data_IF_729150511832
#
_entry.id   IF_729150511832
#
_cell.length_a   1.000
_cell.length_b   1.000
_cell.length_c   1.000
_cell.angle_alpha   90.00
_cell.angle_beta   90.00
_cell.angle_gamma   90.00
#
_symmetry.space_group_name_H-M   'P 1'
#
loop_
_entity.id
_entity.type
_entity.pdbx_description
1 polymer ?
#
# COMPACT_ATOMS: atom_id res chain seq x y z
N UNK A 1 21.92 18.19 32.53
CA UNK A 1 21.56 18.67 31.44
C UNK A 1 21.70 17.42 29.91
N UNK A 2 22.61 17.15 29.64
CA UNK A 2 23.58 16.05 28.72
C UNK A 2 22.89 15.11 28.47
N UNK A 3 21.73 13.94 29.17
CA UNK A 3 20.98 13.23 28.67
C UNK A 3 19.58 12.86 27.76
N UNK A 4 18.79 14.14 28.10
CA UNK A 4 17.63 14.43 27.51
C UNK A 4 17.97 14.67 26.15
N UNK A 5 18.72 15.40 25.22
CA UNK A 5 19.24 15.78 24.37
C UNK A 5 19.48 14.75 23.56
N UNK A 6 20.20 13.49 24.07
CA UNK A 6 20.77 12.64 23.93
C UNK A 6 19.70 11.46 23.71
N UNK A 7 18.83 11.15 24.16
CA UNK A 7 17.55 10.47 24.49
C UNK A 7 16.68 11.07 23.14
N UNK A 8 16.50 12.43 22.73
CA UNK A 8 15.70 12.25 21.86
C UNK A 8 16.50 12.81 20.57
N UNK A 9 17.34 12.71 20.50
CA UNK A 9 17.99 12.08 19.15
C UNK A 9 17.83 10.81 18.50
N UNK A 10 18.74 9.84 20.04
CA UNK A 10 17.99 8.29 19.52
C UNK A 10 16.08 8.17 19.19
N UNK A 11 15.67 8.26 19.83
CA UNK A 11 13.87 8.42 19.48
C UNK A 11 13.84 8.74 18.26
N UNK A 12 14.55 10.30 17.62
CA UNK A 12 14.66 10.61 16.30
C UNK A 12 15.08 9.74 14.94
N UNK A 13 16.36 9.32 15.59
CA UNK A 13 16.69 8.19 15.00
C UNK A 13 15.72 7.00 14.43
N UNK A 14 15.07 6.44 16.00
CA UNK A 14 14.85 5.24 15.84
C UNK A 14 12.90 5.20 15.08
N UNK A 15 12.61 6.69 15.09
CA UNK A 15 11.45 6.76 14.43
C UNK A 15 11.46 6.85 13.05
N UNK A 16 12.93 7.52 12.65
CA UNK A 16 13.12 7.94 10.73
C UNK A 16 13.40 6.34 10.59
N UNK A 17 14.06 5.46 11.36
CA UNK A 17 13.94 3.90 10.72
C UNK A 17 12.79 3.06 10.43
N UNK A 18 11.78 3.62 11.30
CA UNK A 18 10.43 3.16 11.24
C UNK A 18 9.80 3.28 10.00
N UNK A 19 9.97 4.85 9.67
CA UNK A 19 9.58 5.61 8.53
C UNK A 19 9.74 5.09 7.15
N UNK A 20 11.18 4.70 7.32
CA UNK A 20 11.50 3.83 6.24
C UNK A 20 11.40 2.69 6.01
N UNK A 21 11.09 1.97 6.95
CA UNK A 21 10.23 -0.12 6.76
C UNK A 21 8.83 0.71 6.30
N UNK A 22 7.96 1.41 7.08
CA UNK A 22 6.74 1.72 6.87
C UNK A 22 6.56 2.50 5.82
N UNK A 23 7.29 3.02 4.47
CA UNK A 23 7.19 3.27 3.41
C UNK A 23 7.80 1.88 2.48
N UNK A 24 8.68 1.35 2.72
CA UNK A 24 8.77 -0.10 1.96
C UNK A 24 7.45 -1.02 2.41
N UNK A 25 7.03 -1.09 3.35
CA UNK A 25 6.15 -1.95 3.81
C UNK A 25 4.46 -1.61 2.42
N UNK A 26 4.63 0.07 2.82
CA UNK A 26 3.36 0.47 2.14
C UNK A 26 3.80 0.04 0.54
N UNK A 27 4.70 0.34 0.03
CA UNK A 27 5.11 -0.24 -1.17
C UNK A 27 4.73 -1.59 -2.08
N UNK A 28 5.26 -2.80 -0.96
CA UNK A 28 4.74 -3.94 -0.84
C UNK A 28 3.45 -4.73 -0.74
N UNK A 29 2.95 -4.08 -0.22
CA UNK A 29 1.19 -3.87 0.42
C UNK A 29 0.60 -3.30 -0.97
N UNK A 30 1.10 -2.33 -1.13
CA UNK A 30 0.13 -1.68 -2.34
C UNK A 30 0.32 -2.43 -3.87
N UNK A 31 1.16 -2.82 -4.02
CA UNK A 31 1.95 -3.83 -5.42
C UNK A 31 1.34 -5.02 -4.74
N UNK A 32 1.09 -5.44 -4.14
CA UNK A 32 0.31 -6.56 -4.35
C UNK A 32 -1.18 -6.51 -4.03
N UNK A 33 -2.02 -5.53 -3.57
CA UNK A 33 -2.70 -5.44 -4.03
C UNK A 33 -3.68 -4.98 -4.86
N UNK A 34 -2.56 -4.31 -6.02
CA UNK A 34 -2.43 -4.15 -7.33
C UNK A 34 -2.29 -5.01 -7.95
N UNK A 35 -1.75 -6.53 -8.14
CA UNK A 35 -1.69 -7.47 -8.58
C UNK A 35 -2.93 -7.92 -8.65
N UNK A 36 -3.38 -8.29 -7.25
CA UNK A 36 -4.67 -8.86 -6.87
C UNK A 36 -5.65 -8.22 -7.47
N UNK A 37 -6.01 -7.02 -7.65
CA UNK A 37 -7.14 -6.25 -8.28
C UNK A 37 -6.71 -6.20 -10.04
N UNK A 38 -5.18 -6.39 -10.29
CA UNK A 38 -5.43 -6.39 -12.01
C UNK A 38 -5.81 -8.01 -12.23
N UNK A 39 -5.72 -8.90 -11.63
CA UNK A 39 -5.72 -10.18 -11.92
C UNK A 39 -7.32 -10.25 -11.37
N UNK A 40 -7.92 -9.68 -10.82
CA UNK A 40 -9.39 -9.88 -10.36
C UNK A 40 -10.94 -8.82 -11.26
N UNK A 41 -10.25 -8.32 -11.93
CA UNK A 41 -10.99 -6.53 -12.64
C UNK A 41 -10.27 -6.94 -14.11
N UNK A 42 -9.73 -8.07 -14.39
CA UNK A 42 -8.95 -8.23 -15.88
C UNK A 42 -8.41 -6.37 -15.96
N UNK A 43 -7.48 -5.76 -15.10
CA UNK A 43 -6.99 -4.32 -15.56
C UNK A 43 -5.54 -4.68 -16.00
N UNK A 44 -4.47 -3.16 -16.07
CA UNK A 44 -3.09 -3.17 -16.42
C UNK A 44 -2.57 -2.10 -15.24
N UNK A 45 -3.55 -1.87 -13.98
CA UNK A 45 -2.91 -0.56 -13.69
C UNK A 45 -1.38 -0.62 -12.94
N UNK A 46 -0.41 -0.33 -13.05
CA UNK A 46 1.09 -0.01 -13.34
C UNK A 46 1.39 -0.39 -11.63
N UNK A 47 2.20 -0.94 -10.96
CA UNK A 47 3.18 -1.69 -9.95
C UNK A 47 3.56 -0.34 -9.50
N UNK A 48 3.88 0.40 -8.36
CA UNK A 48 4.93 1.18 -7.57
C UNK A 48 6.02 1.02 -7.96
N UNK A 49 7.36 1.83 -7.57
CA UNK A 49 8.65 1.71 -7.83
C UNK A 49 9.04 2.34 -6.62
N UNK A 50 9.71 2.01 -5.89
CA UNK A 50 10.69 2.70 -4.34
C UNK A 50 11.99 2.72 -4.58
N UNK A 51 12.54 3.86 -5.05
CA UNK A 51 13.82 4.35 -5.17
C UNK A 51 14.11 4.84 -3.76
N UNK A 52 15.30 4.82 -3.11
CA UNK A 52 15.81 4.99 -2.08
C UNK A 52 15.85 6.69 -1.98
N UNK A 53 16.06 7.33 -3.66
CA UNK A 53 16.36 8.56 -4.20
C UNK A 53 14.91 9.22 -4.06
N UNK A 54 13.82 8.74 -4.09
CA UNK A 54 12.85 9.04 -4.68
C UNK A 54 12.30 10.06 -3.22
N UNK A 55 11.67 11.19 -3.62
CA UNK A 55 10.72 12.20 -2.69
C UNK A 55 9.68 11.86 -2.04
N UNK A 56 9.16 11.85 -0.59
CA UNK A 56 8.19 11.49 -0.23
C UNK A 56 6.49 11.45 -0.75
N UNK A 57 6.55 13.22 -0.77
CA UNK A 57 5.42 13.31 -1.69
C UNK A 57 4.90 12.42 -2.98
N UNK A 58 6.05 12.06 -4.13
CA UNK A 58 6.08 11.27 -5.24
C UNK A 58 5.79 10.07 -4.79
N UNK A 59 6.22 9.25 -4.12
CA UNK A 59 5.65 7.67 -3.34
C UNK A 59 4.06 7.65 -2.89
N UNK A 60 3.84 8.89 -2.06
CA UNK A 60 2.41 8.45 -1.73
C UNK A 60 1.56 9.69 -2.80
N UNK A 61 1.79 10.43 -3.62
CA UNK A 61 1.32 10.44 -4.72
C UNK A 61 1.05 9.40 -5.95
N UNK A 62 2.19 8.67 -5.92
CA UNK A 62 2.04 7.40 -6.90
C UNK A 62 1.24 6.27 -6.23
N UNK A 63 0.66 6.50 -4.91
CA UNK A 63 0.17 5.45 -4.14
C UNK A 63 -1.54 5.65 -4.37
N UNK A 64 -1.47 7.12 -4.16
CA UNK A 64 -3.36 7.95 -4.57
C UNK A 64 -3.58 7.54 -6.00
N UNK A 65 -3.07 7.87 -6.94
CA UNK A 65 -3.20 7.70 -8.19
C UNK A 65 -3.39 6.13 -8.50
N UNK A 66 -2.43 5.50 -8.07
CA UNK A 66 -3.34 3.55 -8.18
C UNK A 66 -4.51 3.18 -7.55
N UNK A 67 -5.19 4.01 -6.21
CA UNK A 67 -5.92 4.28 -5.56
C UNK A 67 -7.10 4.50 -6.45
N UNK A 68 -6.92 5.62 -6.89
CA UNK A 68 -7.78 6.74 -7.89
C UNK A 68 -8.29 5.84 -9.40
N UNK A 69 -7.38 5.09 -10.07
CA UNK A 69 -7.83 4.23 -10.93
C UNK A 69 -8.25 2.98 -10.67
N UNK A 70 -7.81 2.56 -9.24
CA UNK A 70 -8.82 1.14 -8.86
C UNK A 70 -10.66 1.47 -8.46
N UNK A 71 -10.47 2.74 -7.76
CA UNK A 71 -11.60 3.51 -7.66
C UNK A 71 -12.64 3.22 -8.92
N UNK A 72 -11.84 4.22 -10.00
CA UNK A 72 -12.49 4.89 -11.46
C UNK A 72 -13.11 3.12 -11.58
N UNK A 73 -12.40 2.02 -11.59
CA UNK A 73 -12.93 0.99 -12.45
C UNK A 73 -13.57 0.49 -11.28
N UNK A 74 -13.62 0.27 -10.14
CA UNK A 74 -14.75 -0.44 -9.31
C UNK A 74 -16.16 0.60 -9.79
N UNK A 75 -16.02 1.76 -9.47
CA UNK A 75 -17.29 2.81 -10.05
C UNK A 75 -18.11 2.24 -11.12
N UNK A 76 -17.56 2.27 -12.38
CA UNK A 76 -17.74 2.09 -13.85
C UNK A 76 -18.08 0.82 -13.90
N UNK A 77 -17.62 -0.42 -13.14
CA UNK A 77 -18.39 -1.91 -13.10
C UNK A 77 -19.24 -1.89 -11.94
N UNK A 78 -19.49 -1.13 -11.17
CA UNK A 78 -20.62 -1.18 -9.88
C UNK A 78 -21.64 -0.68 -10.91
N UNK A 79 -21.62 0.50 -11.50
CA UNK A 79 -23.27 1.50 -12.24
C UNK A 79 -22.98 0.53 -13.25
N UNK A 80 -22.18 -0.46 -14.14
CA UNK A 80 -22.54 -1.54 -15.16
C UNK A 80 -23.41 -2.57 -14.48
N UNK A 81 -23.14 -3.46 -13.22
CA UNK A 81 -23.38 -4.37 -12.07
C UNK A 81 -25.18 -3.82 -11.62
N UNK A 82 -25.53 -2.23 -11.25
CA UNK A 82 -26.56 -1.51 -11.01
C UNK A 82 -27.54 -1.72 -12.08
N UNK A 83 -27.36 -1.38 -13.35
CA UNK A 83 -28.16 -1.41 -14.61
C UNK A 83 -28.72 -2.97 -15.12
N UNK A 84 -27.52 -3.84 -14.75
CA UNK A 84 -27.87 -5.31 -15.13
C UNK A 84 -28.18 -6.16 -14.03
N UNK A 85 -29.02 -6.06 -13.32
CA UNK A 85 -29.41 -6.57 -12.16
C UNK A 85 -29.64 -8.10 -11.80
N UNK A 86 -28.05 -7.49 -10.42
CA UNK A 86 -27.81 -9.49 -10.23
C UNK A 86 -29.24 -10.38 -9.83
N UNK A 87 -30.49 -9.83 -9.80
CA UNK A 87 -31.52 -10.87 -9.92
C UNK A 87 -31.85 -11.16 -11.68
N UNK A 88 -31.42 -10.43 -12.57
CA UNK A 88 -31.67 -10.82 -14.00
C UNK A 88 -30.42 -11.53 -14.37
N UNK A 89 -28.93 -11.74 -14.08
CA UNK A 89 -28.22 -12.22 -13.79
C UNK A 89 -28.45 -14.30 -13.52
N UNK A 90 -28.36 -13.71 -12.32
CA UNK A 90 -28.91 -14.87 -11.79
C UNK A 90 -30.11 -15.61 -12.19
N UNK A 91 -31.15 -14.79 -12.67
CA UNK A 91 -32.35 -15.76 -13.34
C UNK A 91 -32.17 -16.29 -14.55
N UNK A 92 -31.36 -15.39 -15.30
CA UNK A 92 -30.82 -15.76 -16.66
C UNK A 92 -29.62 -16.99 -16.39
N UNK A 93 -29.32 -17.35 -15.68
CA UNK A 93 -28.00 -18.29 -15.35
C UNK A 93 -28.94 -19.40 -14.73
N UNK A 94 -30.19 -19.17 -13.59
CA UNK A 94 -31.04 -20.29 -13.98
C UNK A 94 -31.59 -20.68 -14.47
N UNK A 95 -32.10 -19.99 -15.39
CA UNK A 95 -32.99 -20.50 -16.75
C UNK A 95 -32.03 -21.21 -18.09
N UNK A 96 -30.47 -20.43 -18.02
CA UNK A 96 -30.06 -21.79 -18.74
C UNK A 96 -29.61 -22.90 -18.25
N UNK A 97 -28.69 -22.68 -16.76
CA UNK A 97 -29.42 -24.33 -15.75
C UNK A 97 -30.23 -25.41 -16.03
N UNK A 98 -31.44 -24.68 -16.23
CA UNK A 98 -32.83 -24.94 -16.24
C UNK A 98 -33.16 -25.56 -18.27
N UNK A 99 -32.87 -24.77 -18.93
CA UNK A 99 -32.99 -25.36 -20.06
C UNK A 99 -32.23 -25.97 -20.72
N UNK A 100 -30.59 -26.25 -20.18
CA UNK A 100 -29.23 -27.16 -20.47
C UNK A 100 -29.56 -28.02 -19.79
N UNK A 101 -30.06 -28.94 -18.53
CA UNK A 101 -30.28 -29.15 -17.20
C UNK A 101 -31.04 -30.72 -17.83
N UNK A 102 -30.52 -31.47 -19.20
CA UNK A 102 -30.57 -33.06 -19.29
C UNK A 102 -29.13 -33.39 -19.02
N UNK A 103 -28.46 -33.26 -18.48
CA UNK A 103 -26.76 -33.84 -17.83
C UNK A 103 -26.63 -33.33 -17.40
N UNK A 104 -25.81 -33.91 -16.01
CA UNK A 104 -25.16 -33.50 -14.81
C UNK A 104 -23.73 -32.44 -15.04
N UNK A 105 -23.27 -33.14 -16.43
CA UNK A 105 -21.98 -32.63 -16.40
C UNK A 105 -22.19 -30.89 -17.62
N UNK A 106 -23.67 -30.93 -18.14
CA UNK A 106 -23.59 -29.43 -18.25
C UNK A 106 -24.09 -28.53 -17.57
N UNK A 107 -24.97 -28.95 -16.50
CA UNK A 107 -25.48 -28.54 -15.20
C UNK A 107 -24.24 -28.09 -14.73
N UNK A 108 -22.99 -28.77 -14.51
CA UNK A 108 -21.78 -28.47 -13.60
C UNK A 108 -21.23 -27.42 -14.34
N UNK A 109 -21.04 -27.44 -15.79
CA UNK A 109 -20.77 -26.70 -16.23
C UNK A 109 -21.45 -25.36 -16.25
N UNK A 110 -22.32 -25.18 -16.40
CA UNK A 110 -23.25 -24.30 -15.98
C UNK A 110 -23.15 -23.62 -14.90
N UNK A 111 -22.99 -24.22 -13.84
CA UNK A 111 -22.86 -23.32 -12.84
C UNK A 111 -21.55 -23.14 -12.51
N UNK A 112 -20.53 -23.67 -12.53
CA UNK A 112 -19.13 -22.80 -13.06
C UNK A 112 -19.10 -21.72 -13.43
N UNK A 113 -20.16 -21.45 -14.42
CA UNK A 113 -20.08 -20.07 -15.78
C UNK A 113 -20.27 -19.20 -14.74
N UNK A 114 -21.54 -19.52 -14.17
CA UNK A 114 -21.92 -18.58 -13.42
C UNK A 114 -21.34 -18.38 -12.30
N UNK A 115 -20.76 -19.13 -11.49
CA UNK A 115 -19.95 -18.52 -10.27
C UNK A 115 -18.44 -17.77 -10.81
N UNK A 116 -17.90 -17.98 -12.17
CA UNK A 116 -16.95 -17.30 -12.25
C UNK A 116 -17.26 -15.62 -12.99
N UNK A 117 -18.47 -16.11 -13.64
CA UNK A 117 -19.58 -14.73 -13.25
C UNK A 117 -19.69 -13.81 -12.94
N UNK A 118 -19.70 -14.17 -11.12
CA UNK A 118 -20.26 -13.75 -10.07
C UNK A 118 -19.26 -13.15 -8.95
N UNK A 119 -17.85 -13.70 -9.21
CA UNK A 119 -16.88 -13.34 -8.89
C UNK A 119 -16.77 -11.57 -8.89
N UNK A 120 -16.13 -10.97 -9.84
CA UNK A 120 -16.37 -9.62 -9.68
C UNK A 120 -17.27 -8.71 -9.31
N UNK A 121 -18.55 -8.88 -9.15
CA UNK A 121 -19.61 -8.46 -8.33
C UNK A 121 -19.44 -8.41 -7.26
N UNK A 122 -19.41 -9.77 -6.66
CA UNK A 122 -19.02 -9.38 -5.10
C UNK A 122 -17.81 -9.07 -4.42
N UNK A 123 -16.87 -8.53 -5.80
CA UNK A 123 -15.27 -8.21 -4.93
C UNK A 123 -15.85 -6.70 -5.17
N UNK A 124 -16.15 -5.95 -6.54
CA UNK A 124 -17.08 -4.57 -6.17
C UNK A 124 -17.86 -4.37 -5.30
N UNK A 125 -18.82 -5.15 -4.67
CA UNK A 125 -19.81 -4.88 -3.69
C UNK A 125 -19.36 -5.17 -2.01
N UNK A 126 -18.23 -5.56 -2.50
CA UNK A 126 -17.17 -6.05 -1.03
C UNK A 126 -16.19 -4.22 -0.35
N UNK A 127 -15.68 -3.80 -1.97
CA UNK A 127 -14.99 -3.04 -2.18
C UNK A 127 -15.66 -1.60 -1.89
N UNK A 128 -17.18 -2.01 -2.38
CA UNK A 128 -17.62 -0.02 -1.97
C UNK A 128 -18.37 -0.30 -1.03
N UNK A 129 -18.74 -1.27 -0.38
CA UNK A 129 -19.43 -1.34 0.21
C UNK A 129 -18.85 -0.80 2.13
N UNK A 130 -17.42 -1.05 1.93
CA UNK A 130 -17.02 -1.02 2.91
C UNK A 130 -16.14 0.25 2.75
N UNK A 131 -16.08 1.27 1.54
CA UNK A 131 -15.54 2.42 1.42
C UNK A 131 -14.17 2.72 1.69
N UNK A 132 -13.30 1.44 1.15
CA UNK A 132 -12.05 1.16 1.39
C UNK A 132 -10.99 1.81 0.67
N UNK A 133 -10.90 1.89 -0.79
CA UNK A 133 -10.21 3.00 -1.19
C UNK A 133 -10.48 4.01 -1.07
N UNK A 134 -11.48 5.26 -0.62
CA UNK A 134 -11.83 6.27 -0.42
C UNK A 134 -11.36 6.25 0.73
N UNK A 135 -10.88 5.05 1.80
CA UNK A 135 -10.47 5.60 3.10
C UNK A 135 -9.04 5.39 3.16
N UNK A 136 -8.54 4.64 2.10
CA UNK A 136 -7.43 5.16 2.09
C UNK A 136 -6.85 6.53 1.02
N UNK A 137 -7.65 6.68 0.03
CA UNK A 137 -7.48 8.05 -0.07
C UNK A 137 -7.57 9.17 0.42
N UNK A 138 -8.42 9.19 1.39
CA UNK A 138 -8.67 10.22 2.45
C UNK A 138 -6.63 9.81 4.02
N UNK A 139 -6.82 8.74 4.32
CA UNK A 139 -5.63 8.52 4.98
C UNK A 139 -4.72 9.24 4.49
N UNK A 140 -4.05 8.94 3.06
CA UNK A 140 -3.05 9.32 2.67
C UNK A 140 -3.01 10.92 2.22
N UNK A 141 -4.04 11.46 1.96
CA UNK A 141 -4.09 12.77 1.75
C UNK A 141 -3.96 13.73 3.08
N UNK A 142 -4.39 13.27 4.39
CA UNK A 142 -3.57 13.67 5.37
C UNK A 142 -1.85 13.51 5.82
N UNK A 143 -1.46 12.40 5.50
CA UNK A 143 -0.13 12.19 5.24
C UNK A 143 0.42 13.40 4.77
N UNK A 144 0.13 13.34 3.80
CA UNK A 144 0.13 14.46 2.33
C UNK A 144 0.71 15.97 2.99
N UNK A 145 0.02 16.06 4.26
CA UNK A 145 -0.15 17.66 4.73
C UNK A 145 1.12 17.57 5.91
N UNK A 146 1.89 16.56 6.40
CA UNK A 146 3.31 16.90 7.17
C UNK A 146 4.51 17.20 6.23
N UNK A 147 5.56 18.19 6.78
CA UNK A 147 6.44 18.79 6.50
C UNK A 147 7.24 17.59 5.79
N UNK A 148 7.36 16.32 6.02
CA UNK A 148 8.23 15.30 5.09
C UNK A 148 8.39 14.69 4.26
N UNK A 149 7.16 15.86 3.07
CA UNK A 149 7.48 15.77 1.59
C UNK A 149 8.08 15.79 0.90
N UNK A 150 8.80 16.66 1.09
CA UNK A 150 9.87 17.32 0.53
C UNK A 150 11.38 16.58 0.76
N UNK A 151 11.37 15.53 2.02
CA UNK A 151 12.49 14.71 2.04
C UNK A 151 12.45 13.83 1.03
N UNK A 152 13.45 12.81 0.71
CA UNK A 152 13.95 11.84 0.23
C UNK A 152 13.98 10.71 1.08
N UNK A 153 13.56 9.43 0.57
CA UNK A 153 13.92 8.14 1.69
C UNK A 153 14.95 7.76 1.94
N UNK A 154 15.94 8.27 1.40
CA UNK A 154 17.03 8.28 1.97
C UNK A 154 17.77 9.27 3.01
N UNK A 155 17.25 9.90 3.26
CA UNK A 155 17.25 10.90 4.58
C UNK A 155 16.90 10.50 5.73
N UNK A 156 16.08 9.15 5.67
CA UNK A 156 14.97 8.42 6.84
C UNK A 156 16.61 7.60 7.13
N UNK A 157 16.91 6.57 6.47
CA UNK A 157 17.33 5.52 6.31
C UNK A 157 18.20 5.11 5.38
N UNK A 158 19.90 4.71 5.32
CA UNK A 158 20.13 4.27 4.52
C UNK A 158 20.74 2.72 4.87
N UNK A 159 20.36 1.61 4.20
CA UNK A 159 20.87 0.17 4.37
C UNK A 159 22.20 0.33 4.33
N UNK A 160 23.14 0.17 5.29
CA UNK A 160 24.11 -0.13 5.00
C UNK A 160 24.64 -1.32 3.79
N UNK A 161 24.76 -0.89 2.82
CA UNK A 161 25.06 -2.07 2.07
C UNK A 161 26.20 -3.11 2.26
N UNK A 162 26.08 -3.74 3.14
CA UNK A 162 27.06 -5.00 3.04
C UNK A 162 26.79 -6.02 2.41
N UNK A 163 25.96 -6.39 1.43
CA UNK A 163 25.41 -7.04 0.41
C UNK A 163 24.87 -6.92 -0.73
N UNK A 164 25.81 -6.07 -1.83
CA UNK A 164 25.73 -6.22 -2.59
C UNK A 164 27.09 -5.68 -3.76
N UNK A 165 28.39 -6.43 -3.49
CA UNK A 165 29.34 -6.36 -4.27
C UNK A 165 29.87 -7.50 -5.27
N UNK A 166 29.20 -8.01 -6.13
CA UNK A 166 29.42 -8.12 -7.89
C UNK A 166 29.62 -7.34 -8.76
N UNK A 167 31.23 -6.64 -8.28
CA UNK A 167 31.93 -6.28 -9.27
C UNK A 167 33.35 -5.89 -8.52
N UNK A 168 34.27 -6.91 -9.50
CA UNK A 168 35.83 -7.17 -8.61
C UNK A 168 36.64 -5.76 -8.71
N UNK A 169 37.36 -5.95 -8.06
CA UNK A 169 39.12 -4.86 -7.52
C UNK A 169 38.18 -3.43 -7.73
N UNK A 170 38.36 -2.68 -5.95
CA UNK A 170 39.17 -2.08 -5.58
C UNK A 170 38.74 -1.66 -4.10
N UNK A 171 39.70 -2.51 -3.36
CA UNK A 171 39.49 -1.85 -1.72
C UNK A 171 39.64 -0.76 -1.52
N UNK A 172 38.58 -0.06 -1.19
CA UNK A 172 38.20 1.16 -0.07
C UNK A 172 37.44 0.59 1.10
N UNK A 173 38.62 0.89 2.30
CA UNK A 173 38.06 0.43 3.23
C UNK A 173 37.04 1.86 3.62
N UNK A 174 36.27 1.49 3.71
CA UNK A 174 35.28 2.54 4.31
C UNK A 174 35.15 2.72 5.84
N UNK A 175 36.04 3.55 5.99
CA UNK A 175 36.35 4.07 7.73
C UNK A 175 34.72 4.24 8.49
N UNK A 176 34.94 3.93 9.73
CA UNK A 176 34.01 3.84 10.55
C UNK A 176 33.31 5.51 10.60
N UNK A 177 34.33 6.11 10.56
CA UNK A 177 34.41 7.72 11.04
C UNK A 177 33.34 8.04 9.44
N UNK A 178 33.14 7.85 8.27
CA UNK A 178 31.79 8.08 7.22
C UNK A 178 30.84 7.53 7.51
N UNK A 179 30.84 6.76 8.30
CA UNK A 179 29.26 6.07 8.49
C UNK A 179 28.55 7.43 9.50
N UNK A 180 29.26 7.44 10.64
CA UNK A 180 28.51 8.32 11.62
C UNK A 180 29.11 10.30 11.36
N UNK A 181 29.87 10.95 10.60
CA UNK A 181 29.32 11.73 9.18
C UNK A 181 28.33 11.88 8.62
N UNK A 182 27.72 10.97 8.49
CA UNK A 182 26.71 10.48 7.10
C UNK A 182 25.13 10.56 8.10
N UNK A 183 24.85 10.10 9.19
CA UNK A 183 24.03 9.51 10.00
C UNK A 183 23.96 11.68 11.14
N UNK A 184 24.94 12.07 11.26
CA UNK A 184 24.61 13.55 11.66
C UNK A 184 24.33 14.34 10.48
N UNK A 185 24.70 14.47 9.71
CA UNK A 185 24.13 14.83 8.55
C UNK A 185 22.68 14.61 8.46
N UNK A 186 22.02 13.65 8.16
CA UNK A 186 20.99 13.09 8.33
C UNK A 186 19.98 13.57 9.02
N UNK A 187 20.85 13.19 10.09
CA UNK A 187 19.83 14.03 11.73
C UNK A 187 19.51 15.40 11.41
N UNK A 188 20.78 16.42 11.63
CA UNK A 188 20.77 17.20 11.03
C UNK A 188 19.61 17.90 9.81
N UNK A 189 19.55 16.99 8.92
CA UNK A 189 18.46 17.65 7.62
C UNK A 189 16.90 17.08 8.15
N UNK A 190 16.82 16.10 8.93
CA UNK A 190 15.69 15.66 9.42
C UNK A 190 15.30 16.62 10.38
N UNK A 191 15.84 17.25 11.46
CA UNK A 191 15.42 18.22 12.12
C UNK A 191 15.50 19.73 11.70
N UNK A 192 16.18 20.26 10.32
CA UNK A 192 15.90 21.41 10.19
C UNK A 192 14.62 20.85 8.89
N UNK A 193 14.24 20.16 8.97
CA UNK A 193 13.09 19.67 7.58
C UNK A 193 11.88 19.79 8.75
N UNK A 194 11.96 19.26 9.68
CA UNK A 194 10.74 19.03 10.96
C UNK A 194 10.68 20.04 11.89
N UNK A 195 11.30 21.04 11.84
CA UNK A 195 11.87 22.49 13.01
C UNK A 195 10.00 22.80 13.14
N UNK A 196 9.71 22.89 14.12
CA UNK A 196 8.74 23.79 14.37
C UNK A 196 9.34 25.28 15.10
N UNK A 197 8.90 26.20 14.63
CA UNK A 197 8.97 27.76 14.15
C UNK A 197 9.51 28.61 15.41
N UNK A 198 8.31 27.92 16.74
CA UNK A 198 8.47 28.21 18.18
C UNK A 198 8.97 27.24 19.20
N UNK A 199 9.71 26.06 18.56
CA UNK A 199 10.18 24.92 19.54
C UNK A 199 11.38 25.04 20.75
N UNK A 200 11.46 25.27 21.18
CA UNK A 200 12.72 25.49 22.38
C UNK A 200 13.42 24.46 22.40
N UNK A 201 13.33 23.32 21.42
CA UNK A 201 14.32 22.09 21.62
C UNK A 201 13.84 21.35 20.10
N UNK A 202 14.28 21.93 19.13
CA UNK A 202 13.57 21.44 17.86
C UNK A 202 14.31 19.75 17.51
N UNK A 203 15.25 18.97 18.37
CA UNK A 203 15.25 17.76 18.36
C UNK A 203 14.06 16.95 18.43
N UNK A 204 13.33 17.01 19.82
CA UNK A 204 12.57 17.04 20.45
C UNK A 204 11.02 17.08 19.71
N UNK A 205 10.86 17.82 19.09
CA UNK A 205 9.71 18.47 18.20
C UNK A 205 9.61 17.45 16.66
N UNK A 206 11.45 17.84 16.77
CA UNK A 206 11.41 16.55 14.85
C UNK A 206 10.84 15.18 15.82
N UNK A 207 11.74 14.85 16.40
CA UNK A 207 11.36 13.41 17.29
C UNK A 207 9.51 12.93 17.21
N UNK A 208 9.28 14.01 17.95
CA UNK A 208 7.81 14.00 18.16
C UNK A 208 6.80 14.11 17.23
N UNK A 209 7.39 14.70 16.19
CA UNK A 209 6.35 14.92 14.91
C UNK A 209 6.42 13.30 13.87
N UNK A 210 7.66 12.90 13.61
CA UNK A 210 7.96 11.70 12.97
C UNK A 210 7.52 10.57 13.80
N UNK A 211 7.40 10.42 14.97
CA UNK A 211 6.60 9.58 15.55
C UNK A 211 5.37 9.98 15.31
N UNK A 212 4.57 11.12 15.57
CA UNK A 212 3.01 11.30 15.16
C UNK A 212 2.83 10.81 13.21
N UNK A 213 4.03 10.69 12.44
CA UNK A 213 3.98 10.25 11.17
C UNK A 213 3.52 8.45 11.27
N UNK A 214 4.29 8.09 11.76
CA UNK A 214 5.05 6.81 12.03
C UNK A 214 3.60 6.22 12.59
N UNK A 215 3.01 6.83 13.63
CA UNK A 215 1.51 6.11 14.38
C UNK A 215 0.63 6.10 13.27
N UNK A 216 0.68 7.42 12.68
CA UNK A 216 -0.64 7.77 11.84
C UNK A 216 -0.75 6.72 10.18
N UNK A 217 0.69 6.10 10.00
CA UNK A 217 0.94 4.66 8.69
C UNK A 217 0.19 3.47 8.92
N UNK A 218 0.52 3.22 10.68
CA UNK A 218 0.38 1.97 11.16
C UNK A 218 -1.46 1.50 10.65
N UNK A 219 -2.46 2.45 11.30
CA UNK A 219 -3.50 2.54 10.88
C UNK A 219 -4.18 2.07 9.28
N UNK A 220 -3.43 2.53 8.43
CA UNK A 220 -3.31 2.64 7.04
C UNK A 220 -2.77 1.33 6.08
N UNK A 221 -1.74 0.98 6.98
CA UNK A 221 -1.29 -0.61 6.62
C UNK A 221 -2.12 -1.42 7.24
N UNK A 222 -3.38 -1.06 7.79
CA UNK A 222 -4.08 -2.56 8.39
C UNK A 222 -5.06 -2.41 7.32
N UNK A 223 -5.75 -1.41 7.21
CA UNK A 223 -6.60 -1.14 6.03
C UNK A 223 -6.32 -1.71 4.35
N UNK A 224 -4.92 -1.36 4.80
CA UNK A 224 -4.76 -2.41 2.62
C UNK A 224 -4.53 -3.67 3.28
N UNK A 225 -3.76 -4.06 4.54
CA UNK A 225 -3.84 -5.48 4.40
C UNK A 225 -5.39 -6.29 4.61
N UNK A 226 -6.35 -5.05 5.34
CA UNK A 226 -7.52 -5.69 5.19
C UNK A 226 -8.19 -5.75 3.94
N UNK A 227 -8.13 -5.14 2.79
CA UNK A 227 -8.27 -4.69 1.50
C UNK A 227 -7.94 -6.04 0.77
N UNK A 228 -6.44 -6.60 0.85
CA UNK A 228 -6.00 -7.37 0.16
C UNK A 228 -6.65 -9.08 0.86
N UNK A 229 -6.76 -9.29 2.60
CA UNK A 229 -7.51 -10.85 2.53
C UNK A 229 -9.10 -10.16 1.86
N UNK A 230 -9.65 -9.42 1.63
CA UNK A 230 -11.46 -9.19 1.93
C UNK A 230 -10.89 -10.03 -0.11
N UNK A 231 -10.06 -9.31 -0.85
CA UNK A 231 -9.74 -9.78 -2.00
C UNK A 231 -9.47 -11.40 -2.24
N UNK A 232 -8.32 -11.82 -1.50
CA UNK A 232 -8.31 -13.22 -1.61
C UNK A 232 -9.17 -14.26 -1.08
N UNK A 233 -9.97 -13.77 -0.34
CA UNK A 233 -10.89 -14.19 0.68
C UNK A 233 -11.98 -15.16 -0.62
N UNK A 234 -12.50 -14.02 -1.64
CA UNK A 234 -13.48 -13.49 -2.16
C UNK A 234 -13.07 -15.17 -3.28
N UNK A 235 -11.61 -14.56 -4.23
CA UNK A 235 -10.86 -15.77 -4.94
C UNK A 235 -10.64 -17.12 -4.11
N UNK A 236 -10.14 -16.83 -3.44
CA UNK A 236 -10.74 -18.65 -2.39
C UNK A 236 -11.74 -19.19 -2.69
N UNK A 237 -12.77 -18.69 -2.23
CA UNK A 237 -14.15 -19.14 -2.45
C UNK A 237 -14.78 -19.69 -3.73
N UNK A 238 -14.55 -18.66 -4.53
CA UNK A 238 -14.71 -18.83 -6.18
C UNK A 238 -13.81 -20.01 -7.00
N UNK A 239 -12.46 -19.94 -6.20
CA UNK A 239 -11.82 -21.60 -6.66
C UNK A 239 -12.12 -22.61 -6.17
N UNK A 240 -12.52 -22.82 -5.02
CA UNK A 240 -13.14 -23.92 -4.51
C UNK A 240 -14.27 -24.24 -4.96
N UNK A 241 -14.90 -23.11 -5.42
CA UNK A 241 -15.94 -23.72 -6.50
C UNK A 241 -16.33 -23.84 -7.78
N UNK A 242 -15.02 -24.03 -8.00
CA UNK A 242 -14.42 -24.52 -9.94
C UNK A 242 -13.69 -25.83 -9.66
N UNK A 243 -13.33 -26.44 -8.34
CA UNK A 243 -12.12 -27.51 -8.33
C UNK A 243 -13.52 -28.67 -7.42
N UNK A 244 -14.97 -28.25 -7.41
CA UNK A 244 -15.54 -29.48 -6.78
C UNK A 244 -16.19 -29.91 -8.05
#
# INVERSE_FOLDING_TARGET
MSSESEKDKERLIQAAKMFFFHVQDFASVTNTLTELFNRSMNTQILLMAVKNNSNIKDFFEQMLKIFKEMQSVVDAKHDKIQKESLGSKVAMAMYSVFQKGTNVEELHQSAKEVFKSAHTPVIISALNSSNILGSLESSLSHLMKFPIMNLQLSDFYTEDTKEQSDVTTSERTRSPDSSKATMIDTLKKLQDALKTEDSKNPIESAADLLEQIVKAMGPILEILQKAIKTMEMNISVFKKASDK
#
